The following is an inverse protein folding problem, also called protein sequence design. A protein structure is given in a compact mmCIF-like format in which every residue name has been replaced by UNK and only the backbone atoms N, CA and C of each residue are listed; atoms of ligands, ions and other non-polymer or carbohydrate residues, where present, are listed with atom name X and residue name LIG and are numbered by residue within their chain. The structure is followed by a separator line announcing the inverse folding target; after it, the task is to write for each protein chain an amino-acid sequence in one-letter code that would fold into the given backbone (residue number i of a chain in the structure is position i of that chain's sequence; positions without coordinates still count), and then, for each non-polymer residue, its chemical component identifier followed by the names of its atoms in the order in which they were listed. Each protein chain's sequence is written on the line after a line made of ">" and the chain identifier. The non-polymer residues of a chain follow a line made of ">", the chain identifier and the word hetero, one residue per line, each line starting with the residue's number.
data_IF_819700660520
#
_entry.id   IF_819700660520
#
_cell.length_a   1.000
_cell.length_b   1.000
_cell.length_c   1.000
_cell.angle_alpha   90.00
_cell.angle_beta   90.00
_cell.angle_gamma   90.00
#
_symmetry.space_group_name_H-M   'P 1'
#
loop_
_entity.id
_entity.type
_entity.pdbx_description
1 polymer ?
#
# COMPACT_ATOMS: atom_id res chain seq x y z
N UNK A 1 -3.94 11.19 16.67
CA UNK A 1 -3.34 9.69 16.51
C UNK A 1 -2.25 9.37 15.78
N UNK A 2 -2.28 8.45 15.49
CA UNK A 2 -0.37 7.58 15.01
C UNK A 2 -0.39 8.59 13.71
N UNK A 3 -1.10 9.28 13.14
CA UNK A 3 -1.17 9.67 11.64
C UNK A 3 -0.35 11.10 12.26
N UNK A 4 -1.06 11.62 13.03
CA UNK A 4 -0.17 12.73 13.87
C UNK A 4 1.09 12.74 14.32
N UNK A 5 1.62 11.43 15.20
CA UNK A 5 2.65 11.51 15.44
C UNK A 5 3.79 11.34 14.47
N UNK A 6 3.55 10.50 13.33
CA UNK A 6 4.02 10.02 12.08
C UNK A 6 4.43 11.58 11.16
N UNK A 7 3.10 12.21 11.37
CA UNK A 7 3.57 13.34 10.44
C UNK A 7 3.17 12.92 9.09
N UNK A 8 2.73 11.63 8.36
CA UNK A 8 2.28 11.12 7.21
C UNK A 8 1.01 11.67 6.72
N UNK A 9 2.02 12.60 5.63
CA UNK A 9 0.86 13.50 4.52
C UNK A 9 0.09 13.36 3.64
N UNK A 10 0.52 11.89 3.09
CA UNK A 10 -0.82 10.72 2.49
C UNK A 10 -2.12 10.63 2.69
N UNK A 11 -2.88 10.76 1.66
CA UNK A 11 -4.24 10.13 2.03
C UNK A 11 -4.42 9.07 2.98
N UNK A 12 -4.72 8.90 4.10
CA UNK A 12 -5.28 7.92 5.18
C UNK A 12 -7.14 7.60 5.09
N UNK A 13 -7.15 6.60 4.98
CA UNK A 13 -8.78 6.12 4.98
C UNK A 13 -8.47 4.77 5.84
N UNK A 14 -9.45 4.17 6.84
CA UNK A 14 -9.95 3.48 7.52
C UNK A 14 -11.60 3.16 7.56
N UNK A 15 -12.31 1.53 7.24
CA UNK A 15 -13.49 1.47 7.32
C UNK A 15 -13.82 1.13 9.03
N UNK A 16 -12.70 1.36 9.70
CA UNK A 16 -12.80 0.51 10.91
C UNK A 16 -13.29 -0.78 11.19
N UNK A 17 -13.16 -1.85 10.22
CA UNK A 17 -13.66 -2.98 10.34
C UNK A 17 -12.21 -4.26 10.84
N UNK A 18 -11.12 -3.87 10.76
CA UNK A 18 -9.70 -4.50 11.09
C UNK A 18 -9.69 -5.35 9.78
N UNK A 19 -9.06 -6.44 10.15
CA UNK A 19 -8.93 -7.67 9.11
C UNK A 19 -10.22 -8.41 8.65
N UNK A 20 -12.19 -7.41 8.86
CA UNK A 20 -13.00 -7.98 8.52
C UNK A 20 -13.13 -6.79 6.86
N UNK A 21 -12.10 -6.06 6.48
CA UNK A 21 -12.34 -4.56 5.86
C UNK A 21 -12.52 -5.39 4.38
N UNK A 22 -13.38 -4.94 3.48
CA UNK A 22 -13.90 -5.64 2.28
C UNK A 22 -12.51 -5.16 1.02
N UNK A 23 -11.65 -4.23 1.32
CA UNK A 23 -10.78 -4.47 0.83
C UNK A 23 -9.41 -4.94 0.90
N UNK A 24 -9.66 -5.43 2.52
CA UNK A 24 -8.69 -6.33 2.83
C UNK A 24 -8.79 -8.21 2.72
N UNK A 25 -10.10 -8.11 2.09
CA UNK A 25 -10.43 -8.99 1.61
C UNK A 25 -10.04 -9.27 0.32
N UNK A 26 -10.50 -8.32 -0.88
CA UNK A 26 -9.79 -8.26 -2.44
C UNK A 26 -8.54 -8.31 -2.45
N UNK A 27 -7.70 -7.57 -1.69
CA UNK A 27 -6.58 -7.13 -2.07
C UNK A 27 -5.66 -8.42 -1.47
N UNK A 28 -6.69 -9.28 -1.15
CA UNK A 28 -5.86 -10.71 -0.37
C UNK A 28 -4.61 -10.27 0.83
N UNK A 29 -5.15 -9.29 1.63
CA UNK A 29 -4.16 -9.04 2.39
C UNK A 29 -4.37 -9.85 3.93
N UNK A 30 -2.82 -10.69 4.13
CA UNK A 30 -2.66 -11.57 4.75
C UNK A 30 -1.84 -10.99 6.46
N UNK A 31 -1.07 -9.90 6.06
CA UNK A 31 -0.11 -9.71 7.30
C UNK A 31 0.17 -7.95 6.95
N UNK A 32 0.09 -7.45 8.08
CA UNK A 32 0.59 -5.62 7.59
C UNK A 32 2.20 -6.08 8.27
N UNK A 33 2.86 -4.94 7.97
CA UNK A 33 2.55 -3.87 6.50
C UNK A 33 2.69 -4.47 5.12
N UNK A 34 1.69 -4.50 4.25
CA UNK A 34 1.93 -4.68 3.21
C UNK A 34 1.67 -3.16 1.87
N UNK A 35 2.11 -2.88 0.83
CA UNK A 35 2.14 -2.00 -0.07
C UNK A 35 1.66 -2.76 -1.45
N UNK A 36 0.79 -2.61 -2.18
CA UNK A 36 0.39 -2.10 -3.72
C UNK A 36 0.85 -1.21 -4.29
N UNK A 37 1.47 -1.49 -5.30
CA UNK A 37 1.87 -0.76 -7.00
C UNK A 37 0.96 -0.90 -8.10
N UNK A 38 0.12 0.06 -8.27
CA UNK A 38 -0.78 0.22 -9.16
C UNK A 38 -0.07 0.96 -10.40
N UNK A 39 -0.66 0.57 -11.65
CA UNK A 39 -0.52 1.52 -12.67
C UNK A 39 -1.82 2.45 -13.00
N UNK A 40 -1.22 3.48 -13.75
CA UNK A 40 -3.20 4.44 -14.28
C UNK A 40 -3.85 3.60 -14.15
N UNK A 41 -4.12 2.76 -14.99
CA UNK A 41 -4.76 1.56 -15.21
C UNK A 41 -5.44 1.08 -13.94
N UNK A 42 -5.09 1.33 -12.81
CA UNK A 42 -5.41 -0.05 -12.02
C UNK A 42 -4.79 -0.81 -11.54
N UNK A 43 -4.10 -1.72 -13.05
CA UNK A 43 -3.19 -3.18 -12.99
C UNK A 43 -2.53 -2.99 -11.92
N UNK A 44 -2.09 -3.95 -10.74
CA UNK A 44 -1.01 -4.10 -9.75
C UNK A 44 0.06 -4.57 -10.65
N UNK A 45 0.98 -3.90 -10.44
CA UNK A 45 2.33 -4.03 -11.37
C UNK A 45 3.49 -4.73 -9.85
N UNK A 46 3.28 -4.62 -8.70
CA UNK A 46 3.90 -5.43 -7.52
C UNK A 46 3.27 -5.36 -6.15
N UNK A 47 3.70 -6.18 -5.50
CA UNK A 47 2.90 -6.24 -4.28
C UNK A 47 3.97 -6.73 -3.04
N UNK A 48 3.76 -5.88 -1.75
CA UNK A 48 4.79 -6.00 -0.63
C UNK A 48 5.92 -5.87 -1.17
N UNK A 49 6.83 -5.21 -1.84
CA UNK A 49 8.03 -4.42 -2.13
C UNK A 49 8.32 -4.00 -0.93
N UNK A 50 9.91 -3.85 -0.58
CA UNK A 50 10.31 -3.52 0.77
C UNK A 50 11.89 -2.95 0.48
N UNK A 51 12.27 -1.97 1.04
CA UNK A 51 13.91 -1.92 1.18
C UNK A 51 14.28 -1.26 -0.59
N UNK A 52 15.30 -2.23 -0.98
CA UNK A 52 16.09 -1.78 -2.04
C UNK A 52 15.12 -2.63 -3.38
N UNK A 53 14.17 -3.06 -3.28
CA UNK A 53 13.29 -3.77 -3.96
C UNK A 53 12.08 -2.92 -4.73
N UNK A 54 11.85 -2.25 -3.48
CA UNK A 54 10.66 -1.44 -3.68
C UNK A 54 11.19 -0.10 -4.32
N UNK A 55 12.14 0.47 -4.19
CA UNK A 55 13.26 1.80 -4.89
C UNK A 55 13.42 1.51 -6.64
N UNK A 56 13.91 0.17 -6.26
CA UNK A 56 14.47 -0.14 -7.91
C UNK A 56 13.29 -0.25 -8.86
N UNK A 57 11.99 -0.62 -8.46
CA UNK A 57 10.73 -0.71 -9.02
C UNK A 57 9.91 0.57 -9.27
N UNK A 58 10.38 1.60 -7.97
CA UNK A 58 9.94 3.04 -8.65
C UNK A 58 10.65 3.53 -9.78
N UNK A 59 11.73 3.67 -9.71
CA UNK A 59 12.94 4.24 -10.56
C UNK A 59 12.68 3.75 -11.29
N UNK A 60 12.14 2.26 -12.22
CA UNK A 60 11.64 1.33 -13.33
C UNK A 60 10.25 2.42 -14.11
N UNK A 61 9.20 2.26 -13.27
CA UNK A 61 8.36 3.09 -13.31
C UNK A 61 7.87 4.59 -13.55
N UNK A 62 8.42 5.31 -13.06
CA UNK A 62 8.50 6.92 -12.37
C UNK A 62 9.31 7.70 -13.95
N UNK A 63 9.93 6.85 -14.58
CA UNK A 63 10.64 7.64 -15.91
C UNK A 63 10.20 8.74 -16.14
#
# INVERSE_FOLDING_TARGET
>A
AAIEKDQLAWTHVSDLKDWKSDAAVQYAIRWIPMNFLLDPNGVILAVGLEGEALQQKLDEVLK
#
